data_IF_938139066178
#
_entry.id   IF_938139066178
#
_cell.length_a   1.000
_cell.length_b   1.000
_cell.length_c   1.000
_cell.angle_alpha   90.00
_cell.angle_beta   90.00
_cell.angle_gamma   90.00
#
_symmetry.space_group_name_H-M   'P 1'
#
loop_
_entity.id
_entity.type
_entity.pdbx_description
1 polymer ?
#
# COMPACT_ATOMS: atom_id res chain seq x y z
N UNK A 1 47.10 48.19 20.45
CA UNK A 1 45.72 47.29 20.65
C UNK A 1 45.49 46.37 20.12
N UNK A 2 45.52 44.97 19.79
CA UNK A 2 45.37 43.70 19.13
C UNK A 2 43.98 42.82 19.18
N UNK A 3 42.70 43.72 18.92
CA UNK A 3 41.73 42.94 18.45
C UNK A 3 41.40 41.89 18.03
N UNK A 4 40.96 40.88 18.93
CA UNK A 4 40.73 39.03 18.23
C UNK A 4 39.44 39.28 18.84
N UNK A 5 39.38 39.06 17.41
CA UNK A 5 37.84 38.61 16.41
C UNK A 5 37.51 37.38 17.30
N UNK A 6 36.70 36.89 17.71
CA UNK A 6 36.68 35.62 18.23
C UNK A 6 35.41 35.70 17.34
N UNK A 7 35.53 34.66 16.29
CA UNK A 7 34.85 33.42 15.47
C UNK A 7 34.07 32.35 15.79
N UNK A 8 32.65 32.81 16.67
CA UNK A 8 32.04 31.97 17.24
C UNK A 8 31.20 30.87 15.70
N UNK A 9 31.79 29.90 15.82
CA UNK A 9 31.20 28.73 15.00
C UNK A 9 29.87 28.35 15.21
N UNK A 10 28.86 28.43 14.71
CA UNK A 10 27.56 27.81 14.99
C UNK A 10 27.23 26.93 14.26
N UNK A 11 27.63 25.57 15.17
CA UNK A 11 27.48 24.44 14.77
C UNK A 11 25.92 24.36 14.92
N UNK A 12 25.14 24.60 13.58
CA UNK A 12 23.80 23.97 12.71
C UNK A 12 24.01 22.65 12.94
N UNK A 13 23.28 21.94 14.17
CA UNK A 13 22.86 20.45 14.08
C UNK A 13 21.79 20.31 13.10
N UNK A 14 22.14 19.68 11.83
CA UNK A 14 21.59 19.04 11.09
C UNK A 14 20.83 17.90 11.52
N UNK A 15 19.58 18.47 12.01
CA UNK A 15 18.91 16.98 12.55
C UNK A 15 18.18 16.14 10.86
N UNK A 16 18.60 15.36 10.50
CA UNK A 16 17.98 14.49 9.95
C UNK A 16 17.11 14.20 10.39
N UNK A 17 15.57 14.34 9.66
CA UNK A 17 14.60 13.95 10.04
C UNK A 17 14.73 12.31 9.31
N UNK A 18 14.07 11.31 10.70
CA UNK A 18 14.84 10.06 10.29
C UNK A 18 12.70 9.81 10.37
N UNK A 19 12.49 9.56 9.38
CA UNK A 19 10.85 9.00 9.65
C UNK A 19 10.84 7.87 10.51
N UNK A 20 9.63 7.94 11.69
CA UNK A 20 9.21 6.61 12.15
C UNK A 20 8.26 5.96 11.50
N UNK A 21 8.74 4.57 11.63
CA UNK A 21 8.34 3.16 11.05
C UNK A 21 7.50 3.42 11.30
N UNK A 22 6.18 2.87 10.53
CA UNK A 22 4.60 3.03 11.35
C UNK A 22 4.15 1.38 10.64
N UNK A 23 3.83 0.31 11.44
CA UNK A 23 3.27 -0.75 11.06
C UNK A 23 1.97 -0.41 10.73
N UNK A 24 1.19 -0.49 9.61
CA UNK A 24 0.00 -0.04 8.99
C UNK A 24 -0.69 -1.40 8.84
N UNK A 25 -0.30 -2.71 9.35
CA UNK A 25 -0.67 -3.87 9.45
C UNK A 25 -0.57 -4.42 10.81
N UNK A 26 -1.63 -4.79 11.68
CA UNK A 26 -1.46 -5.73 12.72
C UNK A 26 -1.32 -7.19 12.99
N UNK A 27 -1.40 -7.75 12.01
CA UNK A 27 -0.94 -9.17 11.72
C UNK A 27 -2.11 -10.26 12.07
N UNK A 28 -3.27 -9.35 12.33
CA UNK A 28 -4.34 -10.26 12.54
C UNK A 28 -5.26 -10.07 12.16
N UNK A 29 -5.94 -8.68 11.90
CA UNK A 29 -6.97 -8.81 11.25
C UNK A 29 -7.07 -7.47 10.10
N UNK A 30 -8.04 -7.26 9.57
CA UNK A 30 -8.41 -6.17 8.36
C UNK A 30 -8.78 -4.80 9.84
N UNK A 31 -8.18 -4.43 10.73
CA UNK A 31 -8.35 -3.69 11.25
C UNK A 31 -7.94 -1.95 10.73
N UNK A 32 -8.91 -0.99 10.68
CA UNK A 32 -8.14 -0.08 9.81
C UNK A 32 -8.21 -0.07 8.20
N UNK A 33 -8.33 -1.35 8.07
CA UNK A 33 -8.54 -1.38 6.08
C UNK A 33 -10.32 -1.54 5.67
N UNK A 34 -10.71 -1.15 4.91
CA UNK A 34 -11.79 -0.72 3.90
C UNK A 34 -11.75 -1.73 2.64
N UNK A 35 -12.28 -3.02 2.47
CA UNK A 35 -12.72 -3.59 1.43
C UNK A 35 -13.69 -4.33 0.98
N UNK A 36 -13.69 -4.84 -0.14
CA UNK A 36 -14.93 -5.91 0.18
C UNK A 36 -14.44 -7.37 0.52
N UNK A 37 -14.90 -8.17 2.06
CA UNK A 37 -14.62 -8.62 3.06
C UNK A 37 -14.66 -10.21 2.44
N UNK A 38 -15.53 -10.18 0.88
CA UNK A 38 -16.01 -11.53 0.67
C UNK A 38 -14.54 -12.16 -0.43
N UNK A 39 -13.53 -11.33 -0.46
CA UNK A 39 -12.29 -10.84 -1.36
C UNK A 39 -11.24 -10.99 -0.53
N UNK A 40 -10.88 -10.21 0.54
CA UNK A 40 -10.01 -9.76 1.61
C UNK A 40 -10.26 -10.38 2.46
N UNK A 41 -9.06 -11.16 3.22
CA UNK A 41 -9.03 -11.74 4.31
C UNK A 41 -7.42 -11.39 5.26
N UNK A 42 -7.49 -12.12 6.38
CA UNK A 42 -6.30 -12.61 7.07
C UNK A 42 -5.90 -14.14 6.82
N UNK A 43 -5.20 -14.61 6.68
CA UNK A 43 -4.84 -15.97 6.66
C UNK A 43 -2.96 -15.70 6.80
N UNK A 44 -2.53 -16.90 7.91
CA UNK A 44 -1.87 -17.05 8.38
C UNK A 44 -0.66 -16.10 8.74
N UNK A 45 -1.50 -14.95 9.20
CA UNK A 45 -1.17 -13.49 9.46
C UNK A 45 -0.77 -12.80 8.30
N UNK A 46 -1.10 -13.21 7.36
CA UNK A 46 -1.02 -12.09 6.15
C UNK A 46 -2.08 -11.58 5.56
N UNK A 47 -2.34 -10.43 4.91
CA UNK A 47 -3.18 -9.79 4.25
C UNK A 47 -3.44 -10.98 2.94
N UNK A 48 -4.76 -11.02 2.56
CA UNK A 48 -5.12 -12.37 0.93
C UNK A 48 -6.02 -11.88 0.42
N UNK A 49 -6.06 -11.86 -0.97
CA UNK A 49 -6.57 -11.08 -1.63
C UNK A 49 -6.87 -12.54 -2.67
N UNK A 50 -8.52 -12.63 -2.74
CA UNK A 50 -8.68 -14.04 -3.69
C UNK A 50 -9.99 -13.60 -4.30
N UNK A 51 -9.69 -13.89 -5.96
CA UNK A 51 -11.13 -13.61 -6.86
C UNK A 51 -11.71 -14.42 -7.18
N UNK A 52 -13.13 -14.67 -6.86
CA UNK A 52 -13.84 -15.76 -7.57
C UNK A 52 -13.49 -15.88 -9.10
N UNK A 53 -13.27 -17.29 -8.95
CA UNK A 53 -12.81 -17.91 -10.67
C UNK A 53 -14.76 -17.55 -11.21
N UNK A 54 -14.73 -17.41 -12.35
CA UNK A 54 -16.32 -17.92 -13.45
C UNK A 54 -15.94 -19.67 -13.46
N UNK A 55 -17.19 -20.08 -13.41
CA UNK A 55 -17.89 -21.47 -13.43
C UNK A 55 -17.52 -21.72 -14.70
N UNK A 56 -17.68 -21.06 -15.86
CA UNK A 56 -17.63 -21.44 -17.11
C UNK A 56 -16.46 -21.30 -17.09
N UNK A 57 -15.63 -20.51 -17.01
CA UNK A 57 -14.00 -20.45 -17.57
C UNK A 57 -13.39 -20.20 -16.14
N UNK A 58 -12.75 -21.24 -15.52
CA UNK A 58 -11.85 -20.64 -14.39
C UNK A 58 -10.52 -20.11 -14.55
N UNK A 59 -10.02 -19.87 -15.98
CA UNK A 59 -9.29 -19.14 -16.25
C UNK A 59 -9.39 -17.51 -15.65
N UNK A 60 -10.98 -17.20 -15.87
CA UNK A 60 -11.10 -15.72 -15.69
C UNK A 60 -11.93 -15.53 -13.96
N UNK A 61 -11.92 -14.25 -13.37
CA UNK A 61 -13.01 -14.23 -12.51
C UNK A 61 -13.99 -13.29 -12.88
N UNK A 62 -14.65 -13.82 -11.88
CA UNK A 62 -16.29 -12.71 -12.15
C UNK A 62 -16.14 -11.67 -12.19
N UNK A 63 -15.45 -11.17 -11.33
CA UNK A 63 -15.32 -9.75 -10.87
C UNK A 63 -15.46 -8.88 -12.06
N UNK A 64 -16.01 -7.88 -12.18
CA UNK A 64 -16.20 -6.72 -14.09
C UNK A 64 -15.50 -5.73 -13.65
N UNK A 65 -15.07 -5.30 -12.78
CA UNK A 65 -14.08 -4.20 -12.29
C UNK A 65 -12.80 -4.60 -11.46
N UNK A 66 -12.18 -3.53 -11.21
CA UNK A 66 -11.14 -4.20 -10.02
C UNK A 66 -11.57 -3.03 -9.07
N UNK A 67 -11.37 -3.97 -8.08
CA UNK A 67 -11.51 -3.22 -6.23
C UNK A 67 -10.36 -3.64 -5.73
N UNK A 68 -10.26 -2.35 -4.77
CA UNK A 68 -9.35 -2.18 -3.94
C UNK A 68 -9.43 -2.71 -2.08
N UNK A 69 -8.38 -3.16 -1.28
CA UNK A 69 -8.24 -3.07 -0.01
C UNK A 69 -7.49 -1.49 0.82
N UNK A 70 -8.42 -1.25 0.95
CA UNK A 70 -7.41 0.88 1.65
C UNK A 70 -7.54 0.66 2.60
N UNK A 71 -6.06 1.15 3.06
CA UNK A 71 -6.24 1.71 4.42
C UNK A 71 -6.18 2.65 4.74
N UNK A 72 -7.23 2.85 5.90
CA UNK A 72 -7.55 3.76 6.19
C UNK A 72 -7.28 4.66 7.35
N UNK A 73 -5.79 4.47 8.22
CA UNK A 73 -5.64 4.97 9.16
C UNK A 73 -4.75 6.70 9.34
N UNK A 74 -4.97 6.78 7.86
CA UNK A 74 -4.73 8.13 7.62
C UNK A 74 -4.69 8.82 6.45
N UNK A 75 -4.10 10.31 5.73
CA UNK A 75 -3.51 10.49 4.66
C UNK A 75 -1.87 10.94 5.17
N UNK A 76 -1.06 9.89 3.97
CA UNK A 76 0.46 9.99 4.50
C UNK A 76 0.76 11.29 3.04
N UNK A 77 1.59 12.02 3.61
CA UNK A 77 2.66 12.95 2.08
C UNK A 77 4.11 11.68 1.75
N UNK A 78 5.04 12.41 1.97
CA UNK A 78 6.12 11.70 1.38
C UNK A 78 6.55 10.75 2.47
N UNK A 79 6.67 9.20 1.26
CA UNK A 79 6.69 7.94 2.65
C UNK A 79 7.82 6.89 1.77
N UNK A 80 8.52 5.78 2.74
CA UNK A 80 8.94 4.36 2.17
C UNK A 80 7.88 3.53 2.39
N UNK A 81 7.69 2.55 1.72
CA UNK A 81 6.61 1.93 2.37
C UNK A 81 7.79 0.06 1.80
N UNK A 82 7.88 -0.74 2.78
CA UNK A 82 8.21 -1.74 2.93
C UNK A 82 7.21 -2.70 3.34
N UNK A 83 7.36 -3.74 2.48
CA UNK A 83 6.69 -4.60 2.17
C UNK A 83 7.26 -6.24 1.70
N UNK A 84 6.75 -7.76 2.08
CA UNK A 84 7.01 -9.09 1.40
C UNK A 84 5.71 -8.79 0.70
N UNK A 85 5.39 -9.91 -0.59
CA UNK A 85 4.87 -10.15 -1.40
C UNK A 85 4.79 -11.59 -1.84
N UNK A 86 3.27 -12.46 -1.96
CA UNK A 86 3.62 -13.24 -2.77
C UNK A 86 2.31 -13.32 -3.82
N UNK A 87 2.69 -13.63 -4.73
CA UNK A 87 1.44 -13.85 -5.87
C UNK A 87 1.38 -15.28 -6.22
N UNK A 88 0.49 -16.19 -6.61
CA UNK A 88 0.27 -17.24 -7.56
C UNK A 88 0.20 -17.60 -8.52
N UNK A 89 -1.01 -16.38 -8.96
CA UNK A 89 -0.85 -16.40 -10.43
C UNK A 89 -1.70 -15.24 -10.32
N UNK A 90 -1.82 -14.58 -11.94
CA UNK A 90 -2.19 -13.20 -12.18
C UNK A 90 -1.45 -11.82 -12.04
N UNK A 91 -2.50 -10.71 -12.14
CA UNK A 91 -1.63 -9.43 -11.27
C UNK A 91 -1.87 -9.56 -10.76
N UNK A 92 -1.33 -8.23 -9.78
CA UNK A 92 -1.84 -7.20 -8.52
C UNK A 92 -1.00 -6.03 -7.74
N UNK A 93 -0.89 -5.44 -7.24
CA UNK A 93 0.01 -3.99 -7.27
C UNK A 93 -0.67 -3.37 -5.76
N UNK A 94 0.45 -2.80 -5.36
CA UNK A 94 0.13 -1.64 -4.42
C UNK A 94 -0.47 -0.22 -4.89
N UNK A 95 -1.58 0.09 -5.23
CA UNK A 95 -1.89 1.86 -5.26
C UNK A 95 -1.55 2.47 -4.40
N UNK A 96 -0.87 3.99 -4.62
CA UNK A 96 -0.51 5.06 -4.21
C UNK A 96 -0.50 6.46 -4.34
N UNK A 97 -0.69 7.13 -3.57
CA UNK A 97 -1.59 8.87 -4.03
C UNK A 97 -3.08 8.87 -4.94
N UNK A 98 -3.37 7.47 -4.75
CA UNK A 98 -4.74 7.41 -4.95
C UNK A 98 -5.71 8.19 -4.75
N UNK A 99 -6.72 8.40 -5.56
CA UNK A 99 -8.33 8.97 -5.19
C UNK A 99 -9.25 8.09 -5.56
N UNK A 100 -10.12 8.27 -4.38
CA UNK A 100 -11.75 6.94 -4.42
C UNK A 100 -12.31 7.57 -5.34
N UNK A 101 -12.53 6.48 -5.96
CA UNK A 101 -14.11 7.33 -7.12
C UNK A 101 -15.05 6.33 -6.66
N UNK A 102 -15.91 6.99 -7.46
CA UNK A 102 -17.81 6.12 -6.75
C UNK A 102 -17.44 4.70 -7.04
N UNK A 103 -17.63 3.50 -5.77
CA UNK A 103 -17.81 2.50 -5.49
C UNK A 103 -18.51 2.01 -6.61
N UNK A 104 -17.93 0.29 -6.88
CA UNK A 104 -18.22 -0.35 -7.65
C UNK A 104 -19.21 -1.47 -6.83
N UNK A 105 -19.77 -2.47 -7.89
CA UNK A 105 -20.65 -3.47 -7.05
C UNK A 105 -19.73 -4.39 -6.44
N UNK A 106 -18.43 -4.75 -6.89
CA UNK A 106 -17.57 -5.63 -5.95
C UNK A 106 -16.77 -4.77 -4.77
N UNK A 107 -16.87 -3.43 -5.06
CA UNK A 107 -16.37 -2.99 -3.58
C UNK A 107 -15.33 -1.55 -3.73
N UNK A 108 -14.44 -1.01 -3.26
CA UNK A 108 -14.14 0.34 -3.48
C UNK A 108 -13.35 0.46 -4.68
N UNK A 109 -13.37 1.49 -5.64
CA UNK A 109 -12.52 1.77 -6.84
C UNK A 109 -11.86 3.45 -6.96
N UNK A 110 -10.20 2.79 -7.13
CA UNK A 110 -9.33 3.67 -6.78
C UNK A 110 -8.92 4.05 -8.08
N UNK A 111 -8.15 5.05 -9.04
CA UNK A 111 -7.35 6.00 -9.66
C UNK A 111 -5.89 6.60 -9.01
N UNK A 112 -4.78 6.05 -8.95
CA UNK A 112 -3.30 6.59 -8.95
C UNK A 112 -2.34 6.23 -9.35
N UNK A 113 -0.98 5.92 -9.20
CA UNK A 113 0.10 5.38 -9.42
C UNK A 113 -0.07 3.94 -8.79
N UNK A 114 0.49 2.78 -9.79
CA UNK A 114 0.56 1.39 -9.30
C UNK A 114 1.88 0.68 -9.37
N UNK A 115 1.90 0.19 -8.01
CA UNK A 115 3.37 -0.55 -7.94
C UNK A 115 3.29 -1.90 -8.51
N UNK A 116 3.18 -2.36 -9.60
CA UNK A 116 2.60 -3.80 -10.58
C UNK A 116 3.53 -4.75 -9.65
N UNK A 117 2.70 -5.71 -9.20
CA UNK A 117 3.51 -6.92 -9.21
C UNK A 117 2.96 -8.32 -10.43
N UNK A 118 3.43 -8.99 -10.64
CA UNK A 118 2.79 -10.44 -11.76
C UNK A 118 3.18 -11.75 -11.58
N UNK A 119 2.57 -12.80 -11.57
CA UNK A 119 2.85 -14.12 -11.62
C UNK A 119 3.25 -14.39 -13.08
N UNK A 120 4.48 -14.25 -13.86
CA UNK A 120 4.77 -14.42 -14.34
C UNK A 120 6.72 -14.72 -15.30
N UNK A 121 6.71 -15.01 -16.52
CA UNK A 121 8.09 -15.00 -16.89
C UNK A 121 7.69 -13.68 -18.14
N UNK A 122 6.70 -12.67 -18.37
CA UNK A 122 7.08 -12.05 -19.35
C UNK A 122 7.01 -10.56 -18.94
N UNK A 123 6.57 -10.18 -18.23
CA UNK A 123 6.85 -9.05 -16.98
C UNK A 123 7.36 -9.52 -15.42
#
# INVERSE_FOLDING_TARGET
MKLHLALATFLAALSFASAEEKEIFNGKDLSGWVGNMDLWSVQDGTITGKTPADPANPAKSILKHNTFLIWKGGTVGDFELTFQYRIEKGNSGVQYRSKELPAGESGPIISGYQADFEAGKTY
#
